data_IF_046978106876
#
_entry.id   IF_046978106876
#
_cell.length_a   1.000
_cell.length_b   1.000
_cell.length_c   1.000
_cell.angle_alpha   90.00
_cell.angle_beta   90.00
_cell.angle_gamma   90.00
#
_symmetry.space_group_name_H-M   'P 1'
#
loop_
_entity.id
_entity.type
_entity.pdbx_description
1 polymer ?
#
# COMPACT_ATOMS: atom_id res chain seq x y z
N UNK A 1 -6.83 -9.19 -36.06
CA UNK A 1 -8.37 -9.06 -35.58
C UNK A 1 -8.14 -9.76 -34.59
N UNK A 2 -8.77 -9.54 -33.16
CA UNK A 2 -9.00 -10.43 -32.06
C UNK A 2 -9.71 -11.53 -31.87
N UNK A 3 -9.62 -12.36 -31.69
CA UNK A 3 -10.41 -13.64 -31.21
C UNK A 3 -11.90 -13.78 -29.89
N UNK A 4 -13.09 -14.35 -31.14
CA UNK A 4 -13.55 -14.09 -29.61
C UNK A 4 -13.15 -15.12 -27.82
N UNK A 5 -13.66 -14.32 -27.10
CA UNK A 5 -13.42 -15.37 -25.85
C UNK A 5 -14.08 -16.60 -25.98
N UNK A 6 -13.15 -17.93 -25.51
CA UNK A 6 -14.54 -19.35 -25.65
C UNK A 6 -15.07 -19.37 -23.81
N UNK A 7 -16.28 -19.65 -24.37
CA UNK A 7 -16.64 -20.22 -23.53
C UNK A 7 -16.07 -20.86 -22.15
N UNK A 8 -15.84 -21.77 -22.63
CA UNK A 8 -14.82 -22.87 -21.75
C UNK A 8 -13.48 -22.22 -21.30
N UNK A 9 -13.09 -20.96 -21.45
CA UNK A 9 -11.83 -20.21 -20.97
C UNK A 9 -11.26 -20.94 -19.76
N UNK A 10 -9.95 -21.49 -19.49
CA UNK A 10 -9.51 -21.23 -18.41
C UNK A 10 -8.79 -20.49 -17.48
N UNK A 11 -8.74 -19.26 -18.27
CA UNK A 11 -8.38 -18.14 -17.06
C UNK A 11 -9.06 -17.63 -16.47
N UNK A 12 -8.12 -17.28 -15.04
CA UNK A 12 -8.42 -16.61 -14.00
C UNK A 12 -7.24 -15.64 -13.40
N UNK A 13 -7.87 -14.79 -12.72
CA UNK A 13 -6.97 -13.44 -12.05
C UNK A 13 -7.03 -14.81 -10.17
N UNK A 14 -5.79 -15.08 -10.19
CA UNK A 14 -5.45 -15.07 -8.73
C UNK A 14 -4.70 -14.29 -8.35
N UNK A 15 -5.51 -13.77 -6.98
CA UNK A 15 -5.07 -13.43 -5.67
C UNK A 15 -4.88 -13.45 -4.47
N UNK A 16 -4.07 -12.91 -3.54
CA UNK A 16 -3.88 -13.18 -2.08
C UNK A 16 -5.04 -13.19 -1.08
N UNK A 17 -5.47 -13.70 -0.42
CA UNK A 17 -6.67 -14.17 0.27
C UNK A 17 -6.50 -12.95 1.45
N UNK A 18 -5.17 -12.90 1.97
CA UNK A 18 -4.76 -11.68 3.21
C UNK A 18 -3.13 -11.87 3.47
N UNK A 19 -3.12 -10.96 4.35
CA UNK A 19 -1.24 -10.56 3.92
C UNK A 19 -0.98 -9.87 3.06
N UNK A 20 -1.55 -8.76 2.41
CA UNK A 20 -1.20 -8.03 1.27
C UNK A 20 -1.67 -6.70 1.45
N UNK A 21 -1.13 -5.45 0.47
CA UNK A 21 -1.72 -4.03 0.60
C UNK A 21 -3.22 -3.67 1.08
N UNK A 22 -3.87 -4.95 0.44
CA UNK A 22 -5.58 -4.77 0.82
C UNK A 22 -5.72 -4.82 2.15
N UNK A 23 -5.46 -6.13 2.31
CA UNK A 23 -5.67 -6.43 3.96
C UNK A 23 -4.71 -6.33 5.01
N UNK A 24 -4.20 -5.03 4.43
CA UNK A 24 -3.40 -4.19 6.17
C UNK A 24 -3.22 -2.73 6.18
N UNK A 25 -3.96 -2.31 4.68
CA UNK A 25 -4.22 -0.67 4.45
C UNK A 25 -4.47 -0.05 5.74
N UNK A 26 -3.82 0.87 6.10
CA UNK A 26 -4.21 2.13 6.79
C UNK A 26 -4.88 3.27 6.03
N UNK A 27 -5.60 3.89 6.23
CA UNK A 27 -5.27 5.44 6.07
C UNK A 27 -5.91 6.72 6.60
N UNK A 28 -5.66 8.05 6.56
CA UNK A 28 -5.72 8.97 7.45
C UNK A 28 -6.30 10.32 6.38
N UNK A 29 -7.27 11.04 6.99
CA UNK A 29 -7.40 12.48 6.05
C UNK A 29 -6.66 13.56 6.85
N UNK A 30 -5.39 14.03 6.10
CA UNK A 30 -4.70 14.82 7.30
C UNK A 30 -5.47 16.41 7.25
N UNK A 31 -6.01 16.95 8.30
CA UNK A 31 -6.81 18.20 8.50
C UNK A 31 -6.05 19.72 8.33
N UNK A 32 -4.83 19.41 8.64
CA UNK A 32 -3.45 21.03 8.43
C UNK A 32 -2.35 20.73 7.49
N UNK A 33 -1.93 21.57 6.78
CA UNK A 33 -0.85 21.35 6.56
C UNK A 33 0.36 20.73 7.62
N UNK A 34 1.28 20.11 7.09
CA UNK A 34 2.36 20.05 7.87
C UNK A 34 3.66 19.40 6.74
N UNK A 35 4.59 18.33 7.67
CA UNK A 35 5.38 17.09 7.44
C UNK A 35 5.24 16.12 7.76
N UNK A 36 5.29 15.07 7.13
CA UNK A 36 5.31 13.43 8.03
C UNK A 36 7.07 12.63 7.45
N UNK A 37 7.33 12.18 8.85
CA UNK A 37 8.34 11.05 8.94
C UNK A 37 7.77 9.49 8.52
N UNK A 38 8.65 8.78 8.16
CA UNK A 38 8.63 7.64 7.71
C UNK A 38 9.58 6.97 8.88
N UNK A 39 9.37 6.41 10.03
CA UNK A 39 10.57 5.82 10.45
C UNK A 39 10.55 4.16 10.77
N UNK A 40 11.54 3.41 10.83
CA UNK A 40 11.26 2.02 11.40
C UNK A 40 11.87 1.59 12.36
N UNK A 41 10.92 1.51 13.45
CA UNK A 41 11.64 1.13 14.84
C UNK A 41 11.27 -0.20 15.24
N UNK A 42 12.46 -0.70 15.29
CA UNK A 42 13.09 -2.05 15.79
C UNK A 42 12.09 -2.59 17.13
N UNK A 43 12.33 -3.96 17.78
CA UNK A 43 12.11 -4.53 18.70
C UNK A 43 12.74 -3.96 19.43
N UNK A 44 14.23 -4.13 20.15
CA UNK A 44 14.89 -3.35 21.08
C UNK A 44 14.61 -2.10 20.97
N UNK A 45 14.46 -1.32 19.88
CA UNK A 45 13.78 0.30 20.32
C UNK A 45 14.68 1.12 19.67
N UNK A 46 15.49 0.63 18.48
CA UNK A 46 16.53 1.25 17.73
C UNK A 46 15.16 2.00 16.46
N UNK A 47 15.43 3.32 16.01
CA UNK A 47 14.98 4.02 15.25
C UNK A 47 15.93 4.37 14.03
N UNK A 48 15.49 3.99 13.01
CA UNK A 48 15.60 4.68 11.41
C UNK A 48 14.97 4.82 10.40
N UNK A 49 15.79 6.50 10.32
CA UNK A 49 14.26 7.46 9.32
C UNK A 49 14.73 6.71 8.14
N UNK A 50 13.37 6.23 7.08
CA UNK A 50 13.52 5.58 6.45
C UNK A 50 12.95 6.78 5.04
N UNK A 51 12.27 7.61 5.51
CA UNK A 51 11.82 9.03 4.73
C UNK A 51 11.50 10.34 5.44
N UNK A 52 12.22 11.67 5.57
CA UNK A 52 12.18 12.61 6.16
C UNK A 52 11.82 13.59 5.13
N UNK A 53 11.03 14.88 5.33
CA UNK A 53 10.48 16.03 5.16
C UNK A 53 9.57 15.75 4.42
N UNK A 54 8.20 14.57 4.39
CA UNK A 54 7.15 14.38 3.44
C UNK A 54 6.13 15.91 3.60
N UNK A 55 5.99 16.69 2.75
CA UNK A 55 4.88 17.88 2.97
C UNK A 55 3.60 17.10 2.70
N UNK A 56 2.83 17.42 3.68
CA UNK A 56 1.44 17.13 3.61
C UNK A 56 0.57 18.78 3.43
N UNK A 57 -0.55 18.17 2.21
CA UNK A 57 -1.21 19.39 2.19
C UNK A 57 -2.68 19.06 2.69
N UNK A 58 -3.25 19.65 2.78
CA UNK A 58 -5.23 19.94 3.10
C UNK A 58 -5.61 19.55 1.66
#
# INVERSE_FOLDING_TARGET
>A
MMRDWPENSKSRVAHMASGDFYGTEQAVTVTSPGSATIEFVTRDGRTTVLKSDIPLTR
#
